data_IF_734860151044
#
_entry.id   IF_734860151044
#
_cell.length_a   1.000
_cell.length_b   1.000
_cell.length_c   1.000
_cell.angle_alpha   90.00
_cell.angle_beta   90.00
_cell.angle_gamma   90.00
#
_symmetry.space_group_name_H-M   'P 1'
#
loop_
_entity.id
_entity.type
_entity.pdbx_description
1 polymer ?
#
# COMPACT_ATOMS: atom_id res chain seq x y z
N UNK A 1 20.46 -1.42 0.13
CA UNK A 1 20.00 -1.96 -1.14
C UNK A 1 20.86 -2.87 -1.53
N UNK A 2 20.65 -4.01 -1.66
CA UNK A 2 21.37 -4.83 -2.23
C UNK A 2 20.93 -5.32 -4.02
N UNK A 3 21.61 -4.34 -4.93
CA UNK A 3 20.76 -5.11 -6.26
C UNK A 3 21.90 -5.69 -6.75
N UNK A 4 21.46 -7.22 -6.93
CA UNK A 4 21.78 -8.34 -7.45
C UNK A 4 21.73 -7.81 -9.43
N UNK A 5 23.30 -7.78 -9.71
CA UNK A 5 23.77 -7.56 -11.22
C UNK A 5 23.52 -9.05 -11.72
N UNK A 6 23.04 -9.42 -13.03
CA UNK A 6 22.90 -10.85 -13.37
C UNK A 6 23.88 -10.75 -14.79
N UNK A 7 24.39 -9.41 -15.41
CA UNK A 7 25.06 -9.38 -15.88
C UNK A 7 26.80 -10.32 -16.40
N UNK A 8 26.68 -10.75 -17.05
CA UNK A 8 27.91 -12.19 -16.90
C UNK A 8 27.70 -12.75 -15.84
N UNK A 9 27.08 -13.27 -15.29
CA UNK A 9 26.65 -14.17 -14.47
C UNK A 9 26.45 -15.65 -14.59
N UNK A 10 26.51 -16.97 -14.28
CA UNK A 10 26.61 -18.16 -14.71
C UNK A 10 25.08 -18.26 -13.85
N UNK A 11 24.12 -18.93 -14.45
CA UNK A 11 22.95 -19.78 -13.44
C UNK A 11 23.37 -20.51 -12.45
N UNK A 12 23.13 -20.39 -11.60
CA UNK A 12 22.88 -21.23 -10.25
C UNK A 12 21.67 -21.44 -9.35
N UNK A 13 21.96 -22.47 -8.35
CA UNK A 13 20.99 -23.01 -7.25
C UNK A 13 21.15 -21.84 -6.38
N UNK A 14 20.19 -21.43 -5.68
CA UNK A 14 20.50 -20.53 -4.32
C UNK A 14 21.63 -21.35 -3.17
N UNK A 15 22.28 -22.47 -3.83
CA UNK A 15 23.48 -22.61 -2.85
C UNK A 15 24.59 -22.00 -3.36
N UNK A 16 24.69 -21.98 -4.26
CA UNK A 16 25.70 -21.24 -5.35
C UNK A 16 26.07 -22.61 -6.45
N UNK A 17 25.40 -23.64 -6.51
CA UNK A 17 26.11 -24.76 -7.65
C UNK A 17 25.52 -24.18 -8.90
N UNK A 18 26.57 -24.26 -9.88
CA UNK A 18 26.08 -23.48 -11.38
C UNK A 18 25.23 -25.26 -12.05
N UNK A 19 24.61 -24.41 -12.46
CA UNK A 19 23.54 -25.15 -13.40
C UNK A 19 23.66 -25.48 -15.13
N UNK A 20 23.60 -26.44 -15.36
CA UNK A 20 24.25 -26.54 -17.09
C UNK A 20 22.76 -26.78 -17.68
N UNK A 21 21.91 -27.56 -17.12
CA UNK A 21 20.68 -27.25 -18.03
C UNK A 21 19.83 -27.20 -17.07
N UNK A 22 19.08 -25.82 -17.55
CA UNK A 22 17.63 -25.80 -17.53
C UNK A 22 16.21 -25.67 -17.84
N UNK A 23 16.38 -26.35 -18.84
CA UNK A 23 15.25 -26.86 -19.83
C UNK A 23 14.86 -28.93 -19.33
N UNK A 24 15.42 -29.39 -18.84
CA UNK A 24 15.03 -30.50 -18.77
C UNK A 24 15.36 -31.01 -16.97
N UNK A 25 14.38 -32.23 -16.74
CA UNK A 25 14.56 -32.54 -15.22
C UNK A 25 15.39 -33.79 -15.35
N UNK A 26 15.81 -34.15 -14.28
CA UNK A 26 16.77 -35.58 -14.73
C UNK A 26 15.90 -36.32 -14.74
N UNK A 27 15.68 -37.33 -15.18
CA UNK A 27 14.94 -38.69 -15.72
C UNK A 27 15.62 -40.11 -16.13
N UNK A 28 15.27 -41.07 -15.67
CA UNK A 28 15.59 -42.51 -15.64
C UNK A 28 15.83 -42.68 -17.47
N UNK A 29 16.92 -42.27 -18.24
CA UNK A 29 16.50 -42.53 -19.71
C UNK A 29 16.04 -41.07 -20.28
N UNK A 30 16.49 -41.04 -21.57
CA UNK A 30 15.53 -39.93 -22.23
C UNK A 30 13.80 -39.53 -22.17
N UNK A 31 13.40 -40.70 -22.01
CA UNK A 31 12.12 -40.84 -21.72
C UNK A 31 11.54 -41.67 -20.71
N UNK A 32 12.08 -41.57 -19.72
CA UNK A 32 11.74 -42.61 -18.24
C UNK A 32 11.27 -41.16 -17.60
N UNK A 33 10.62 -41.95 -16.18
CA UNK A 33 10.48 -40.94 -15.52
C UNK A 33 11.01 -39.99 -14.57
N UNK A 34 10.88 -39.27 -14.13
CA UNK A 34 11.88 -38.17 -13.58
C UNK A 34 12.41 -38.98 -11.51
N UNK A 35 13.31 -38.44 -11.86
CA UNK A 35 14.28 -38.86 -10.35
C UNK A 35 13.54 -38.03 -9.61
N UNK A 36 13.65 -38.30 -8.14
CA UNK A 36 13.98 -37.42 -6.59
C UNK A 36 14.83 -36.96 -6.64
N UNK A 37 16.20 -37.42 -6.81
CA UNK A 37 17.54 -37.23 -6.72
C UNK A 37 17.69 -35.55 -7.48
N UNK A 38 16.97 -35.29 -8.41
CA UNK A 38 16.99 -34.10 -8.78
C UNK A 38 16.88 -32.79 -8.22
N UNK A 39 17.99 -32.23 -7.26
CA UNK A 39 17.77 -31.23 -6.60
C UNK A 39 17.45 -30.16 -7.19
N UNK A 40 17.69 -29.86 -8.55
CA UNK A 40 17.72 -28.44 -9.02
C UNK A 40 16.75 -28.31 -9.00
N UNK A 41 15.98 -29.47 -9.48
CA UNK A 41 14.29 -28.78 -10.05
C UNK A 41 13.57 -28.64 -8.98
N UNK A 42 13.44 -29.68 -7.73
CA UNK A 42 12.80 -29.51 -6.60
C UNK A 42 13.27 -28.12 -6.17
N UNK A 43 14.64 -27.86 -5.73
CA UNK A 43 14.91 -26.11 -5.36
C UNK A 43 14.04 -25.27 -6.03
N UNK A 44 14.15 -25.25 -7.34
CA UNK A 44 13.08 -24.43 -8.17
C UNK A 44 11.54 -24.35 -8.00
N UNK A 45 11.46 -25.80 -7.75
CA UNK A 45 9.80 -25.64 -7.72
C UNK A 45 9.26 -25.00 -6.48
N UNK A 46 9.97 -25.87 -5.26
CA UNK A 46 9.58 -25.30 -3.76
C UNK A 46 10.42 -23.63 -3.96
N UNK A 47 10.63 -22.95 -4.01
CA UNK A 47 10.95 -21.70 -4.40
C UNK A 47 9.34 -21.12 -5.10
N UNK A 48 9.27 -21.76 -6.13
CA UNK A 48 7.96 -20.67 -6.91
C UNK A 48 6.60 -21.22 -6.15
N UNK A 49 6.38 -22.74 -6.05
CA UNK A 49 5.19 -22.98 -5.12
C UNK A 49 5.29 -22.42 -3.81
N UNK A 50 6.17 -21.25 -3.22
CA UNK A 50 5.96 -20.53 -2.23
C UNK A 50 6.13 -19.23 -2.34
N UNK A 51 6.11 -19.01 -3.81
CA UNK A 51 6.70 -17.20 -4.29
C UNK A 51 5.36 -16.47 -3.49
N UNK A 52 4.00 -16.72 -3.33
CA UNK A 52 2.54 -16.16 -2.74
C UNK A 52 2.88 -15.91 -1.27
N UNK A 53 3.11 -14.65 -0.83
CA UNK A 53 2.50 -14.28 0.39
C UNK A 53 1.07 -13.68 0.79
N UNK A 54 0.19 -13.57 2.11
CA UNK A 54 -0.84 -12.96 1.52
C UNK A 54 -1.19 -11.59 1.34
N UNK A 55 -2.22 -11.44 0.66
CA UNK A 55 -2.28 -9.32 0.79
C UNK A 55 -2.66 -9.03 1.94
N UNK A 56 -2.75 -7.83 1.70
CA UNK A 56 -3.18 -6.96 2.74
C UNK A 56 -4.72 -7.43 2.87
N UNK A 57 -5.57 -6.82 4.00
CA UNK A 57 -6.66 -7.37 4.00
C UNK A 57 -7.62 -6.01 3.38
N UNK A 58 -7.27 -5.16 3.73
CA UNK A 58 -7.25 -3.82 2.64
C UNK A 58 -6.19 -3.00 2.15
N UNK A 59 -6.23 -2.33 1.14
CA UNK A 59 -5.56 -1.64 0.31
C UNK A 59 -4.69 -2.62 -0.30
N UNK A 60 -4.75 -3.76 -0.63
CA UNK A 60 -4.50 -4.57 -1.31
C UNK A 60 -3.61 -4.45 -2.99
N UNK A 61 -4.78 -3.50 -3.93
CA UNK A 61 -4.26 -3.61 -4.81
C UNK A 61 -3.47 -2.12 -4.68
N UNK A 62 -2.10 -1.94 -5.15
CA UNK A 62 -1.43 -0.99 -4.97
C UNK A 62 -0.30 -0.46 -5.61
N UNK A 63 0.27 0.97 -6.12
CA UNK A 63 1.31 0.76 -6.64
C UNK A 63 2.72 1.85 -6.05
N UNK A 64 3.45 1.48 -6.34
CA UNK A 64 4.43 2.32 -5.28
C UNK A 64 5.75 3.21 -5.58
N UNK A 65 6.47 4.27 -5.35
CA UNK A 65 7.76 4.77 -5.72
C UNK A 65 8.39 5.45 -4.79
N UNK A 66 10.04 4.90 -5.43
CA UNK A 66 10.71 5.96 -4.45
C UNK A 66 10.79 7.32 -4.53
N UNK A 67 11.40 8.49 -3.37
CA UNK A 67 11.45 9.49 -3.72
C UNK A 67 12.34 10.49 -2.74
N UNK A 68 11.99 11.50 -2.02
CA UNK A 68 12.48 12.21 -0.98
C UNK A 68 11.64 13.61 -1.08
N UNK A 69 11.66 13.68 0.39
CA UNK A 69 10.87 14.42 1.17
C UNK A 69 11.94 16.30 1.74
N UNK A 70 11.55 16.99 1.50
CA UNK A 70 12.50 18.64 1.63
C UNK A 70 11.83 19.79 2.49
N UNK A 71 11.80 19.91 3.61
CA UNK A 71 10.93 21.19 4.29
C UNK A 71 11.43 22.30 3.39
N UNK A 72 10.16 23.27 3.33
CA UNK A 72 10.95 24.57 3.35
C UNK A 72 11.68 25.35 3.94
N UNK A 73 10.98 25.48 5.54
CA UNK A 73 11.70 26.22 6.24
C UNK A 73 11.68 25.11 7.81
N UNK A 74 12.39 25.77 8.63
CA UNK A 74 12.47 24.70 9.61
C UNK A 74 11.19 25.10 10.47
N UNK A 75 10.50 24.00 10.87
CA UNK A 75 9.86 23.90 12.12
C UNK A 75 9.76 23.94 13.25
N UNK A 76 10.87 24.15 13.87
CA UNK A 76 11.35 23.96 15.41
C UNK A 76 10.57 24.40 16.96
N UNK A 77 9.79 25.60 15.87
CA UNK A 77 9.08 26.60 16.72
C UNK A 77 7.49 25.54 16.96
N UNK A 78 7.34 24.53 16.35
CA UNK A 78 5.85 23.02 16.07
C UNK A 78 6.30 21.92 16.73
N UNK A 79 7.16 21.46 16.08
CA UNK A 79 8.40 20.13 16.17
C UNK A 79 9.64 20.05 16.59
N UNK A 80 9.91 19.17 17.14
CA UNK A 80 11.52 18.55 17.74
C UNK A 80 11.88 17.75 15.73
N UNK A 81 10.99 17.49 15.49
CA UNK A 81 10.91 16.31 14.65
C UNK A 81 12.35 16.45 13.54
N UNK A 82 13.50 15.66 13.15
CA UNK A 82 14.64 16.24 12.65
C UNK A 82 14.32 16.00 11.25
N UNK A 83 13.55 15.58 10.48
CA UNK A 83 13.27 15.54 9.11
C UNK A 83 12.06 16.64 8.64
N UNK A 84 11.85 17.74 9.91
CA UNK A 84 11.22 19.26 9.74
C UNK A 84 12.04 20.34 10.27
N UNK A 85 13.51 20.24 10.34
CA UNK A 85 14.15 21.33 11.15
C UNK A 85 14.97 21.67 10.00
N UNK A 86 15.94 21.01 9.19
CA UNK A 86 16.67 21.68 7.93
C UNK A 86 16.22 21.72 6.30
N UNK A 87 15.88 23.07 5.94
CA UNK A 87 15.86 22.66 4.52
C UNK A 87 16.53 22.18 3.82
N UNK A 88 17.91 22.09 3.57
CA UNK A 88 19.19 21.41 3.13
C UNK A 88 18.79 20.28 3.23
N UNK A 89 18.22 19.17 3.70
CA UNK A 89 18.26 17.65 4.22
C UNK A 89 17.06 16.98 3.36
N UNK A 90 17.71 16.34 2.65
CA UNK A 90 16.40 15.32 1.88
C UNK A 90 16.51 13.96 2.55
N UNK A 91 15.26 13.91 3.38
CA UNK A 91 14.72 12.93 4.04
C UNK A 91 14.02 11.89 2.54
N UNK A 92 14.69 10.53 2.49
CA UNK A 92 14.35 9.46 1.45
C UNK A 92 12.89 8.99 1.82
N UNK A 93 11.93 8.99 0.86
CA UNK A 93 10.57 8.46 0.98
C UNK A 93 10.25 7.51 -0.01
N UNK A 94 9.41 6.20 0.99
CA UNK A 94 8.77 5.52 -0.47
C UNK A 94 7.36 5.69 0.02
N UNK A 95 6.53 5.65 -1.37
CA UNK A 95 5.01 6.05 -1.28
C UNK A 95 4.30 4.89 -2.10
N UNK A 96 3.30 4.56 -1.52
CA UNK A 96 2.40 3.54 -1.62
C UNK A 96 0.73 3.96 -1.72
N UNK A 97 0.25 4.19 -3.13
CA UNK A 97 -0.96 4.14 -3.40
C UNK A 97 -1.46 3.13 -3.42
N UNK A 98 -3.36 3.48 -3.47
CA UNK A 98 -3.93 1.75 -3.03
C UNK A 98 -5.55 2.54 -3.31
N UNK A 99 -6.58 1.09 -4.14
CA UNK A 99 -7.51 0.96 -3.50
C UNK A 99 -8.30 0.49 -2.26
N UNK A 100 -8.91 0.29 -1.58
CA UNK A 100 -9.61 -0.07 -0.13
C UNK A 100 -9.51 -1.51 -0.50
N UNK A 101 -11.41 -1.50 -1.22
CA UNK A 101 -11.82 -3.22 -1.04
C UNK A 101 -11.30 -4.07 -1.98
N UNK A 102 -10.74 -3.86 -2.97
CA UNK A 102 -10.50 -4.60 -4.21
C UNK A 102 -8.90 -5.59 -3.48
N UNK A 103 -8.99 -6.97 -3.79
CA UNK A 103 -8.37 -7.87 -3.84
C UNK A 103 -6.90 -7.47 -4.50
N UNK A 104 -5.80 -7.97 -4.73
CA UNK A 104 -4.61 -7.38 -5.18
C UNK A 104 -4.64 -7.63 -6.76
N UNK A 105 -5.58 -8.65 -7.52
CA UNK A 105 -5.69 -8.52 -9.10
C UNK A 105 -6.76 -7.59 -9.34
N UNK A 106 -7.68 -6.85 -8.56
CA UNK A 106 -8.56 -5.86 -8.95
C UNK A 106 -8.16 -4.87 -9.77
N UNK A 107 -9.34 -3.89 -10.12
CA UNK A 107 -9.09 -2.27 -11.20
C UNK A 107 -8.20 -1.10 -10.46
N UNK A 108 -7.67 -0.73 -11.01
CA UNK A 108 -6.97 0.75 -10.42
C UNK A 108 -8.88 1.43 -10.39
N UNK A 109 -9.23 1.47 -11.96
CA UNK A 109 -10.40 2.40 -11.97
C UNK A 109 -11.79 2.31 -10.97
N UNK A 110 -11.73 1.14 -10.12
CA UNK A 110 -13.11 1.25 -9.35
C UNK A 110 -13.50 2.59 -8.73
N UNK A 111 -14.56 3.02 -8.56
CA UNK A 111 -15.02 3.83 -7.31
C UNK A 111 -14.61 3.64 -6.10
N UNK A 112 -13.92 4.00 -5.55
CA UNK A 112 -12.96 3.81 -4.39
C UNK A 112 -12.56 4.74 -3.57
N UNK A 113 -11.97 4.71 -2.27
CA UNK A 113 -11.41 5.70 -1.59
C UNK A 113 -10.00 5.48 -2.17
N UNK A 114 -8.61 6.21 -1.96
CA UNK A 114 -7.55 5.30 -2.38
C UNK A 114 -6.66 6.10 -1.24
N UNK A 115 -6.03 4.92 -0.78
CA UNK A 115 -4.62 5.12 0.37
C UNK A 115 -3.41 5.93 -0.10
N UNK A 116 -3.30 7.01 0.37
CA UNK A 116 -1.83 7.49 0.01
C UNK A 116 -0.85 7.71 1.62
N UNK A 117 -0.17 6.25 0.95
CA UNK A 117 0.73 5.97 2.31
C UNK A 117 2.26 6.56 2.09
N UNK A 118 2.95 7.15 2.85
CA UNK A 118 4.25 7.86 2.76
C UNK A 118 5.38 7.37 3.68
N UNK A 119 5.69 6.70 3.94
CA UNK A 119 7.20 6.07 4.52
C UNK A 119 8.09 7.14 4.53
N UNK A 120 8.81 7.52 5.51
CA UNK A 120 9.98 8.28 5.72
C UNK A 120 11.39 7.68 6.52
N UNK A 121 12.06 7.68 5.88
CA UNK A 121 13.48 7.04 6.67
C UNK A 121 14.27 8.38 6.89
N UNK A 122 13.54 8.81 7.84
CA UNK A 122 14.36 9.92 8.98
C UNK A 122 16.05 9.31 9.40
N UNK A 123 16.60 10.51 10.03
CA UNK A 123 17.93 10.01 11.12
C UNK A 123 17.18 9.59 12.44
N UNK A 124 16.05 9.91 13.06
CA UNK A 124 15.76 9.51 14.60
C UNK A 124 14.53 8.67 13.95
N UNK A 125 14.59 7.87 13.01
CA UNK A 125 13.87 6.66 12.90
C UNK A 125 12.89 7.03 11.62
N UNK A 126 12.03 5.66 11.21
CA UNK A 126 10.96 5.27 10.12
C UNK A 126 9.85 5.80 11.28
N UNK A 127 9.44 7.06 10.15
CA UNK A 127 7.90 7.73 10.36
C UNK A 127 6.93 7.65 9.30
N UNK A 128 5.84 6.76 9.64
CA UNK A 128 4.66 6.46 8.42
C UNK A 128 3.46 7.58 8.66
N UNK A 129 3.37 8.37 7.37
CA UNK A 129 1.99 8.98 7.66
C UNK A 129 1.29 7.90 6.47
N UNK A 130 0.27 7.04 7.18
CA UNK A 130 -0.49 6.75 6.28
C UNK A 130 -1.85 7.50 6.43
N UNK A 131 -2.56 7.72 4.94
CA UNK A 131 -3.45 8.36 5.02
C UNK A 131 -4.42 8.31 3.58
N UNK A 132 -5.33 8.81 3.22
CA UNK A 132 -6.16 8.30 2.59
C UNK A 132 -6.49 9.54 1.13
N UNK A 133 -7.30 9.82 0.18
CA UNK A 133 -7.09 10.53 -0.41
C UNK A 133 -8.68 11.63 -0.27
N UNK A 134 -9.09 11.31 0.59
CA UNK A 134 -10.32 11.51 1.57
C UNK A 134 -9.98 12.15 2.54
N UNK A 135 -10.67 13.86 3.70
CA UNK A 135 -10.28 14.43 4.54
C UNK A 135 -11.18 13.39 5.64
N UNK A 136 -11.55 12.63 5.39
CA UNK A 136 -12.29 12.10 6.76
C UNK A 136 -12.88 10.58 6.95
N UNK A 137 -13.38 9.37 7.13
CA UNK A 137 -13.35 8.53 7.56
C UNK A 137 -14.60 8.09 7.61
N UNK A 138 -15.12 6.82 7.57
CA UNK A 138 -16.45 6.28 7.48
C UNK A 138 -16.81 5.98 8.77
N UNK A 139 -16.51 5.30 10.25
CA UNK A 139 -16.58 5.89 11.20
C UNK A 139 -15.87 5.98 12.20
N UNK A 140 -16.30 6.42 13.56
CA UNK A 140 -15.24 7.03 14.32
C UNK A 140 -14.69 6.44 15.56
N UNK A 141 -14.95 4.94 15.30
CA UNK A 141 -14.69 4.13 16.11
C UNK A 141 -13.70 2.92 15.54
N UNK A 142 -12.72 2.25 15.53
CA UNK A 142 -11.78 1.37 15.37
C UNK A 142 -12.30 -0.11 15.53
N UNK A 143 -13.60 -0.24 16.48
CA UNK A 143 -14.11 -1.46 16.81
C UNK A 143 -15.02 -1.88 15.68
N UNK A 144 -15.40 -0.70 15.02
CA UNK A 144 -15.88 -0.81 13.54
C UNK A 144 -15.57 -1.13 12.49
N UNK A 145 -13.96 -1.10 12.36
CA UNK A 145 -13.27 -1.53 11.35
C UNK A 145 -13.87 -2.93 10.53
N UNK A 146 -13.96 -3.58 10.98
CA UNK A 146 -14.10 -5.43 10.43
C UNK A 146 -15.71 -5.38 10.35
N UNK A 147 -16.47 -4.67 10.88
CA UNK A 147 -18.21 -4.84 10.60
C UNK A 147 -17.83 -3.83 8.86
N UNK A 148 -17.31 -2.61 8.81
CA UNK A 148 -17.25 -2.09 7.31
C UNK A 148 -16.69 -2.39 6.66
N UNK A 149 -15.50 -3.19 7.02
CA UNK A 149 -14.75 -3.84 5.66
C UNK A 149 -15.41 -5.18 5.66
N UNK A 150 -16.10 -5.99 5.95
CA UNK A 150 -17.38 -7.06 5.92
C UNK A 150 -18.08 -6.64 4.94
N UNK A 151 -18.76 -5.13 5.12
CA UNK A 151 -19.69 -4.84 4.30
C UNK A 151 -19.24 -4.41 3.36
N UNK A 152 -18.03 -3.33 2.86
CA UNK A 152 -18.22 -3.36 1.87
C UNK A 152 -16.91 -4.20 0.58
N UNK A 153 -16.24 -5.10 1.15
CA UNK A 153 -15.96 -6.52 0.64
C UNK A 153 -16.97 -7.47 -0.09
N UNK A 154 -16.79 -8.40 -1.07
CA UNK A 154 -17.47 -8.91 -1.77
C UNK A 154 -18.14 -9.94 -0.31
N UNK A 155 -19.39 -10.13 -0.82
CA UNK A 155 -20.19 -11.03 0.08
C UNK A 155 -19.79 -12.59 -0.02
N UNK A 156 -19.49 -12.60 1.51
CA UNK A 156 -18.81 -14.16 1.98
C UNK A 156 -19.58 -15.35 1.13
N UNK A 157 -20.56 -15.45 0.65
CA UNK A 157 -21.04 -16.72 0.15
C UNK A 157 -21.00 -16.81 -1.40
N UNK A 158 -20.44 -15.91 -1.85
CA UNK A 158 -20.15 -16.32 -3.50
C UNK A 158 -18.88 -14.58 -3.98
N UNK A 159 -18.19 -14.38 -2.79
CA UNK A 159 -17.22 -13.30 -2.78
C UNK A 159 -17.84 -12.57 -4.20
N UNK A 160 -18.84 -11.88 -4.59
CA UNK A 160 -19.24 -10.65 -5.48
C UNK A 160 -19.68 -9.50 -4.64
N UNK A 161 -19.46 -8.50 -5.15
CA UNK A 161 -18.71 -8.87 -6.06
C UNK A 161 -17.58 -7.63 -6.05
N UNK A 162 -16.52 -7.60 -6.51
CA UNK A 162 -15.20 -7.31 -6.51
C UNK A 162 -14.70 -6.07 -6.76
N UNK A 163 -14.69 -5.19 -5.79
CA UNK A 163 -13.95 -3.45 -5.75
C UNK A 163 -14.85 -3.04 -6.18
N UNK A 164 -16.44 -3.11 -5.91
CA UNK A 164 -17.15 -2.31 -5.98
C UNK A 164 -17.97 -1.92 -4.97
N UNK A 165 -18.72 -1.07 -4.07
CA UNK A 165 -19.48 -0.72 -3.03
C UNK A 165 -20.88 -0.66 -3.30
N UNK A 166 -21.07 -1.58 -4.69
CA UNK A 166 -22.41 -1.21 -4.94
C UNK A 166 -23.41 -2.80 -5.27
N UNK A 167 -23.51 -2.70 -4.00
CA UNK A 167 -24.26 -4.49 -3.58
C UNK A 167 -24.90 -4.05 -1.90
N UNK A 168 -25.94 -5.21 -2.09
CA UNK A 168 -26.51 -4.70 -0.85
C UNK A 168 -25.90 -4.51 0.72
N UNK A 169 -25.12 -5.62 1.45
CA UNK A 169 -24.34 -5.28 2.72
C UNK A 169 -23.76 -4.24 2.78
N UNK A 170 -22.75 -3.29 1.46
CA UNK A 170 -22.93 -1.96 2.10
C UNK A 170 -23.62 -1.11 2.20
N UNK A 171 -24.88 -0.82 1.28
CA UNK A 171 -25.35 0.03 1.65
C UNK A 171 -26.73 -0.28 2.69
N UNK A 172 -26.97 -1.47 3.21
CA UNK A 172 -27.13 -1.93 4.57
C UNK A 172 -26.75 -1.05 5.72
N UNK A 173 -25.38 -1.59 5.82
CA UNK A 173 -24.27 -0.85 6.98
C UNK A 173 -24.36 0.58 6.83
N UNK A 174 -24.17 0.68 5.71
CA UNK A 174 -24.41 2.69 5.38
C UNK A 174 -25.56 3.01 5.76
N UNK A 175 -26.69 2.63 5.52
CA UNK A 175 -28.33 3.13 5.99
C UNK A 175 -28.21 3.35 7.45
N UNK A 176 -27.65 2.24 8.28
CA UNK A 176 -27.84 1.82 9.91
C UNK A 176 -26.95 3.06 10.51
N UNK A 177 -25.91 3.23 10.11
CA UNK A 177 -24.83 3.82 10.44
C UNK A 177 -24.26 5.06 9.96
N UNK A 178 -25.29 6.64 10.67
CA UNK A 178 -25.00 7.48 10.11
C UNK A 178 -24.06 8.53 10.28
N UNK A 179 -22.86 8.15 11.12
CA UNK A 179 -21.50 8.16 10.98
C UNK A 179 -20.93 8.35 9.49
N UNK A 180 -21.28 7.53 8.97
CA UNK A 180 -20.87 7.07 7.64
C UNK A 180 -20.97 8.34 6.42
N UNK A 181 -22.31 9.31 6.71
CA UNK A 181 -22.84 9.77 5.52
C UNK A 181 -21.82 11.31 4.80
N UNK A 182 -20.97 11.35 5.63
CA UNK A 182 -20.23 12.35 5.28
C UNK A 182 -19.12 11.66 4.09
N UNK A 183 -18.97 10.90 4.60
CA UNK A 183 -17.64 10.02 3.40
C UNK A 183 -17.96 9.72 2.60
N UNK A 184 -19.70 8.97 2.14
CA UNK A 184 -20.27 8.90 1.50
C UNK A 184 -20.12 9.80 0.87
N UNK A 185 -20.89 10.69 0.73
CA UNK A 185 -20.88 12.44 -0.16
C UNK A 185 -19.37 12.16 -1.14
N UNK A 186 -18.65 11.75 -0.16
CA UNK A 186 -16.81 11.84 -0.84
C UNK A 186 -16.47 10.50 -1.93
N UNK A 187 -17.18 9.41 -1.67
CA UNK A 187 -17.10 8.56 -2.17
C UNK A 187 -17.79 8.26 -3.64
N UNK A 188 -19.17 8.70 -3.34
CA UNK A 188 -20.19 9.08 -4.22
C UNK A 188 -19.40 10.36 -5.72
N UNK A 189 -18.97 11.36 -5.17
CA UNK A 189 -18.24 12.54 -5.92
C UNK A 189 -17.31 11.54 -7.04
N UNK A 190 -16.79 12.41 -7.53
CA UNK A 190 -15.62 12.04 -8.51
C UNK A 190 -14.39 12.50 -7.94
N UNK A 191 -14.08 12.42 -6.62
CA UNK A 191 -12.78 12.33 -5.97
C UNK A 191 -12.48 10.83 -5.70
N UNK A 192 -13.38 9.78 -5.89
CA UNK A 192 -13.38 8.39 -5.58
C UNK A 192 -12.81 7.41 -7.26
N UNK A 193 -12.58 8.82 -8.18
CA UNK A 193 -12.62 7.61 -9.50
C UNK A 193 -11.58 9.04 -9.90
N UNK A 194 -10.19 9.01 -9.22
CA UNK A 194 -9.30 10.29 -9.49
C UNK A 194 -8.54 9.59 -10.86
N UNK A 195 -8.25 11.09 -11.73
CA UNK A 195 -7.62 10.90 -13.47
C UNK A 195 -6.00 9.84 -12.91
N UNK A 196 -5.26 10.29 -11.98
CA UNK A 196 -3.72 9.27 -11.67
C UNK A 196 -3.77 10.05 -10.14
N UNK A 197 -2.86 8.77 -9.58
CA UNK A 197 -2.43 9.18 -8.24
C UNK A 197 -1.88 10.68 -8.03
N UNK A 198 -1.30 10.88 -9.42
CA UNK A 198 -0.30 12.50 -9.17
C UNK A 198 -1.79 13.96 -9.34
N UNK A 199 -2.81 14.13 -9.32
CA UNK A 199 -3.71 14.62 -9.06
C UNK A 199 -4.92 14.26 -8.35
N UNK A 200 -4.66 13.52 -7.20
CA UNK A 200 -5.44 13.68 -6.12
C UNK A 200 -4.36 14.38 -4.66
N UNK A 201 -5.54 15.23 -3.68
CA UNK A 201 -5.09 14.97 -2.69
C UNK A 201 -4.71 14.28 -1.78
N UNK A 202 -3.88 14.69 -0.48
CA UNK A 202 -3.91 12.96 0.41
C UNK A 202 -4.36 13.80 1.60
N UNK A 203 -4.33 12.89 2.74
CA UNK A 203 -4.97 13.55 4.17
C UNK A 203 -4.42 12.68 4.91
N UNK A 204 -3.64 12.79 5.95
CA UNK A 204 -3.52 11.80 7.33
C UNK A 204 -5.20 11.45 8.46
N UNK A 205 -6.17 12.63 7.75
CA UNK A 205 -7.58 12.33 8.68
C UNK A 205 -7.40 12.35 9.63
N UNK A 206 -6.62 12.48 10.54
CA UNK A 206 -6.65 12.05 11.81
C UNK A 206 -6.14 13.52 12.65
N UNK A 207 -6.41 13.92 13.62
CA UNK A 207 -5.96 15.21 14.55
C UNK A 207 -4.45 14.50 15.18
N UNK A 208 -2.96 14.96 15.13
CA UNK A 208 -1.99 15.04 15.64
C UNK A 208 -1.46 15.56 16.35
N UNK A 209 -0.37 15.69 17.00
CA UNK A 209 0.44 16.48 17.97
C UNK A 209 1.84 16.88 17.23
N UNK A 210 2.26 17.87 16.99
CA UNK A 210 3.54 18.52 16.86
C UNK A 210 4.16 19.00 18.29
N UNK A 211 5.33 18.00 18.91
CA UNK A 211 6.11 18.69 19.92
C UNK A 211 6.81 19.60 20.01
N UNK A 212 7.00 20.70 20.40
CA UNK A 212 8.82 21.12 20.03
C UNK A 212 9.53 20.41 21.13
N UNK A 213 10.85 21.35 21.68
CA UNK A 213 11.55 20.62 22.32
C UNK A 213 11.47 21.70 24.06
N UNK A 214 10.11 22.23 24.02
CA UNK A 214 9.80 22.75 25.22
C UNK A 214 8.74 21.85 25.62
N UNK A 215 8.65 20.55 24.99
CA UNK A 215 7.26 19.91 25.54
C UNK A 215 6.10 20.73 25.15
N UNK A 216 6.22 22.07 24.53
CA UNK A 216 4.62 22.62 24.12
C UNK A 216 3.95 21.31 22.82
N UNK A 217 2.42 21.15 22.42
CA UNK A 217 2.13 20.73 22.01
C UNK A 217 0.98 21.62 20.92
N UNK A 218 0.91 21.15 19.80
CA UNK A 218 0.19 21.64 18.58
C UNK A 218 -0.46 20.70 18.19
N UNK A 219 -1.75 21.08 17.92
CA UNK A 219 -3.21 19.93 17.43
C UNK A 219 -2.43 20.48 15.43
N UNK A 220 -2.41 19.14 14.94
CA UNK A 220 -2.13 19.41 12.97
C UNK A 220 -3.13 18.55 12.32
N UNK A 221 -3.70 18.89 11.76
CA UNK A 221 -4.11 17.46 10.13
C UNK A 221 -2.74 17.55 9.19
N UNK A 222 -2.76 16.61 8.88
CA UNK A 222 -1.72 16.42 7.62
C UNK A 222 -1.90 16.61 5.93
N UNK A 223 -1.34 17.52 5.31
CA UNK A 223 -2.33 17.30 3.62
C UNK A 223 -0.93 16.90 2.68
N UNK A 224 -1.29 16.35 2.02
CA UNK A 224 -0.70 16.49 0.18
C UNK A 224 -1.21 17.08 -0.38
N UNK A 225 -0.90 18.45 -1.22
CA UNK A 225 -1.02 18.95 -2.24
C UNK A 225 -0.79 18.54 -3.68
N UNK A 226 -1.47 18.03 -4.71
CA UNK A 226 -0.78 17.81 -5.68
C UNK A 226 -0.60 18.58 -6.34
N UNK A 227 1.04 18.77 -6.54
CA UNK A 227 1.31 19.86 -7.83
C UNK A 227 0.70 19.67 -8.88
N UNK A 228 0.38 19.00 -9.62
CA UNK A 228 -0.76 18.79 -10.83
C UNK A 228 -1.60 19.11 -10.95
N UNK A 229 -2.07 20.04 -9.94
CA UNK A 229 -3.58 20.32 -9.29
C UNK A 229 -4.67 19.19 -9.54
N UNK A 230 -5.67 19.00 -9.27
CA UNK A 230 -6.60 18.06 -8.90
C UNK A 230 -7.78 17.69 -9.72
N UNK A 231 -7.76 16.08 -10.30
CA UNK A 231 -8.46 15.87 -11.71
C UNK A 231 -8.85 14.70 -11.30
N UNK A 232 -10.12 14.09 -12.04
CA UNK A 232 -11.27 12.74 -11.73
C UNK A 232 -11.36 12.81 -13.41
#
# INVERSE_FOLDING_TARGET
MHREDSAGQVLTTNQGTRVNDNQNTLKAGERGPSLLEDFHFREKMTHFDHERIPERIVHALGNAAHGYFQVYEGLSRYTKAAFLQDPSVRTPVFVRFSTVAGSRGSTDLARDVRGFAVKFYTEEGVFDLVGNNIPVFFIQDAIKFPDLVHAVKPEQDNEMPQAASAHDTFWDFISLMPESMHMIMWVMSDRAIPRSFRMMEGFGVHTFRLVNDQGKSTLVKLHWKPLLGVCS
#
